data_IF_135139261192
#
_entry.id   IF_135139261192
#
_cell.length_a   1.000
_cell.length_b   1.000
_cell.length_c   1.000
_cell.angle_alpha   90.00
_cell.angle_beta   90.00
_cell.angle_gamma   90.00
#
_symmetry.space_group_name_H-M   'P 1'
#
loop_
_entity.id
_entity.type
_entity.pdbx_description
1 polymer ?
#
# COMPACT_ATOMS: atom_id res chain seq x y z
N UNK A 1 -8.07 19.64 -5.70
CA UNK A 1 -8.71 19.47 -6.71
C UNK A 1 -8.03 19.94 -7.77
N UNK A 2 -7.94 19.82 -9.04
CA UNK A 2 -7.64 20.37 -10.41
C UNK A 2 -9.11 22.04 -11.27
N UNK A 3 -8.18 22.67 -11.89
CA UNK A 3 -8.76 23.81 -12.46
C UNK A 3 -9.44 23.62 -13.59
N UNK A 4 -9.28 22.11 -13.99
CA UNK A 4 -9.74 21.76 -15.49
C UNK A 4 -11.15 21.29 -15.52
N UNK A 5 -11.95 21.51 -16.09
CA UNK A 5 -13.26 21.08 -16.03
C UNK A 5 -14.41 22.00 -17.17
N UNK A 6 -15.08 20.60 -17.79
CA UNK A 6 -15.30 20.39 -19.40
C UNK A 6 -14.61 21.08 -20.49
N UNK A 7 -13.63 20.09 -20.99
CA UNK A 7 -12.77 20.58 -21.87
C UNK A 7 -12.53 19.63 -22.66
N UNK A 8 -12.24 19.53 -23.82
CA UNK A 8 -12.45 18.60 -25.07
C UNK A 8 -10.92 17.83 -24.99
N UNK A 9 -9.73 18.19 -24.38
CA UNK A 9 -8.39 17.47 -23.99
C UNK A 9 -8.15 17.77 -22.20
N UNK A 10 -7.82 17.15 -21.98
CA UNK A 10 -7.23 17.36 -20.37
C UNK A 10 -5.02 17.87 -20.93
N UNK A 11 -4.67 18.86 -20.17
CA UNK A 11 -3.83 18.88 -19.78
C UNK A 11 -3.77 19.61 -18.11
N UNK A 12 -3.08 18.58 -17.68
CA UNK A 12 -2.78 19.19 -15.86
C UNK A 12 -0.81 18.51 -15.96
N UNK A 13 -0.53 19.60 -14.75
CA UNK A 13 0.59 19.45 -14.78
C UNK A 13 0.42 19.36 -13.01
N UNK A 14 1.56 18.22 -12.48
CA UNK A 14 1.56 17.97 -10.80
C UNK A 14 3.09 18.28 -10.23
N UNK A 15 2.76 20.14 -10.95
CA UNK A 15 3.82 20.46 -10.55
C UNK A 15 4.05 21.15 -8.73
N UNK A 16 2.61 21.22 -8.28
CA UNK A 16 2.63 21.81 -7.02
C UNK A 16 1.93 23.29 -7.31
N UNK A 17 1.60 23.67 -8.64
CA UNK A 17 0.53 24.80 -8.83
C UNK A 17 -0.58 24.64 -9.21
N UNK A 18 -1.40 23.66 -10.28
CA UNK A 18 -2.66 24.03 -10.40
C UNK A 18 -2.99 22.54 -9.96
N UNK A 19 -2.22 21.13 -9.53
CA UNK A 19 -2.63 20.14 -9.11
C UNK A 19 -1.40 19.71 -7.62
N UNK A 20 -1.47 18.73 -6.63
CA UNK A 20 -0.75 18.47 -6.34
C UNK A 20 0.93 18.09 -6.95
N UNK A 21 2.11 18.41 -6.57
CA UNK A 21 2.85 17.81 -6.78
C UNK A 21 3.43 16.44 -6.54
N UNK A 22 3.80 15.60 -8.11
CA UNK A 22 4.05 14.23 -7.84
C UNK A 22 5.05 13.77 -8.48
N UNK A 23 6.12 13.69 -8.06
CA UNK A 23 7.42 13.45 -8.47
C UNK A 23 7.58 12.11 -9.22
N UNK A 24 8.15 12.26 -10.89
CA UNK A 24 7.80 10.87 -11.34
C UNK A 24 9.56 9.69 -10.82
N UNK A 25 10.56 10.76 -10.08
CA UNK A 25 11.84 10.06 -9.57
C UNK A 25 12.55 9.59 -10.89
N UNK A 26 12.20 10.64 -12.16
CA UNK A 26 13.12 9.72 -13.03
C UNK A 26 13.85 11.00 -13.78
N UNK A 27 15.34 10.78 -13.82
CA UNK A 27 16.25 12.05 -14.80
C UNK A 27 15.23 12.50 -15.84
N UNK A 28 15.08 14.18 -15.76
CA UNK A 28 14.36 15.04 -16.74
C UNK A 28 15.56 14.39 -18.40
N UNK A 29 14.66 13.85 -19.56
CA UNK A 29 15.33 14.03 -20.22
C UNK A 29 14.77 14.76 -21.18
N UNK A 30 15.58 15.93 -22.42
CA UNK A 30 14.93 16.80 -22.79
C UNK A 30 15.50 16.35 -23.86
N UNK A 31 15.78 16.63 -25.14
CA UNK A 31 16.15 16.23 -26.49
C UNK A 31 15.21 17.17 -27.28
N UNK A 32 16.11 17.11 -28.53
CA UNK A 32 15.36 18.80 -29.86
C UNK A 32 14.20 18.25 -29.77
N UNK A 33 13.56 17.31 -29.82
CA UNK A 33 12.07 16.87 -29.58
C UNK A 33 10.95 16.20 -28.81
N UNK A 34 11.72 16.22 -28.00
CA UNK A 34 10.96 15.91 -26.86
C UNK A 34 10.94 16.76 -25.33
N UNK A 35 10.51 16.50 -24.35
CA UNK A 35 10.94 16.93 -22.98
C UNK A 35 10.23 16.18 -21.87
N UNK A 36 10.97 15.32 -21.41
CA UNK A 36 10.14 14.89 -20.22
C UNK A 36 10.53 15.52 -18.48
N UNK A 37 9.14 15.99 -18.32
CA UNK A 37 9.12 16.38 -17.13
C UNK A 37 9.63 15.46 -15.92
N UNK A 38 10.57 15.91 -14.78
CA UNK A 38 10.46 15.21 -13.54
C UNK A 38 9.29 14.93 -12.68
N UNK A 39 7.98 15.78 -13.28
CA UNK A 39 6.71 15.38 -12.68
C UNK A 39 5.80 15.06 -13.38
N UNK A 40 4.76 14.55 -12.45
CA UNK A 40 3.56 13.97 -13.47
C UNK A 40 3.29 14.96 -14.56
N UNK A 41 3.02 14.65 -15.84
CA UNK A 41 1.97 15.28 -16.56
C UNK A 41 0.97 14.67 -17.65
N UNK A 42 -0.18 15.19 -17.29
CA UNK A 42 -1.31 14.65 -18.34
C UNK A 42 -1.50 15.74 -19.35
N UNK A 43 -1.19 15.15 -20.52
CA UNK A 43 -0.56 16.07 -21.48
C UNK A 43 -1.66 16.05 -22.99
N UNK A 44 -2.83 16.90 -23.30
CA UNK A 44 -3.34 16.86 -24.74
C UNK A 44 -4.59 15.21 -24.07
N UNK A 45 -4.31 14.88 -23.41
CA UNK A 45 -5.48 13.40 -23.22
C UNK A 45 -7.08 13.85 -23.65
N UNK A 46 -7.12 13.01 -24.30
CA UNK A 46 -8.87 12.55 -24.68
C UNK A 46 -9.16 11.48 -24.20
N UNK A 47 -9.14 10.93 -23.32
CA UNK A 47 -10.10 9.77 -22.95
C UNK A 47 -11.55 9.16 -23.46
N UNK A 48 -11.25 8.03 -23.72
CA UNK A 48 -12.26 7.37 -24.71
C UNK A 48 -13.82 7.48 -24.56
N UNK A 49 -13.71 7.94 -23.12
CA UNK A 49 -14.67 7.93 -21.79
C UNK A 49 -14.71 8.46 -20.50
N UNK A 50 -15.72 8.52 -19.88
CA UNK A 50 -15.50 9.23 -18.78
C UNK A 50 -14.93 7.83 -17.81
N UNK A 51 -13.60 8.56 -16.93
CA UNK A 51 -13.39 7.90 -15.61
C UNK A 51 -12.05 7.85 -14.69
N UNK A 52 -11.53 6.78 -14.33
CA UNK A 52 -10.30 7.60 -13.75
C UNK A 52 -8.96 7.37 -14.19
N UNK A 53 -8.05 8.15 -14.12
CA UNK A 53 -6.82 7.76 -14.95
C UNK A 53 -5.81 7.07 -13.07
N UNK A 54 -5.25 5.80 -13.43
CA UNK A 54 -4.42 4.72 -13.04
C UNK A 54 -3.12 4.73 -13.08
N UNK A 55 -2.26 4.68 -11.82
CA UNK A 55 -0.96 5.10 -12.03
C UNK A 55 -0.86 3.93 -10.21
N UNK A 56 0.21 3.23 -10.79
CA UNK A 56 0.75 2.46 -9.66
C UNK A 56 1.92 3.22 -9.02
N UNK A 57 1.96 2.81 -7.03
CA UNK A 57 3.22 3.36 -6.47
C UNK A 57 4.35 3.40 -6.91
N UNK A 58 5.06 2.14 -7.73
CA UNK A 58 6.31 2.14 -7.84
C UNK A 58 6.15 2.27 -9.81
N UNK A 59 5.91 3.52 -10.43
CA UNK A 59 5.33 4.02 -11.87
C UNK A 59 6.46 5.02 -12.36
N UNK A 60 7.42 5.62 -11.95
CA UNK A 60 8.16 6.85 -12.46
C UNK A 60 7.43 7.74 -13.88
N UNK A 61 5.66 7.91 -13.51
CA UNK A 61 4.60 8.15 -14.16
C UNK A 61 4.62 7.66 -15.17
N UNK A 62 4.72 6.48 -15.31
CA UNK A 62 3.78 5.44 -16.56
C UNK A 62 2.32 5.41 -16.03
N UNK A 63 1.79 5.93 -16.76
CA UNK A 63 0.32 6.28 -15.72
C UNK A 63 -0.24 4.63 -16.79
N UNK A 64 -1.26 3.74 -16.52
CA UNK A 64 -1.60 2.78 -16.94
C UNK A 64 -2.33 2.94 -18.38
N UNK A 65 -2.69 3.86 -18.57
CA UNK A 65 -3.43 4.63 -20.03
C UNK A 65 -2.19 4.59 -20.96
N UNK A 66 -1.00 4.94 -20.79
CA UNK A 66 -0.35 4.84 -21.71
C UNK A 66 0.47 6.31 -22.11
N UNK A 67 1.15 5.85 -22.95
CA UNK A 67 1.80 7.44 -23.75
C UNK A 67 0.84 8.22 -24.04
N UNK A 68 -0.49 8.07 -24.60
CA UNK A 68 -1.51 8.48 -25.07
C UNK A 68 -2.39 9.67 -24.02
N UNK A 69 -1.75 9.10 -22.73
CA UNK A 69 -2.77 10.40 -21.21
C UNK A 69 -0.93 11.09 -20.90
N UNK A 70 0.26 10.50 -20.51
CA UNK A 70 1.44 10.76 -20.14
C UNK A 70 2.37 10.53 -20.82
N UNK A 71 3.40 11.61 -21.32
CA UNK A 71 4.59 11.27 -22.05
C UNK A 71 5.51 10.25 -21.29
N UNK A 72 6.37 9.05 -21.79
CA UNK A 72 7.29 8.13 -21.50
C UNK A 72 6.60 6.88 -20.89
N UNK A 73 4.94 7.09 -20.89
CA UNK A 73 4.11 5.76 -20.05
C UNK A 73 4.09 4.71 -21.33
N UNK A 74 4.33 3.36 -20.68
CA UNK A 74 4.35 2.71 -21.41
C UNK A 74 2.85 2.18 -21.19
N UNK A 75 2.40 2.24 -20.66
CA UNK A 75 0.43 1.85 -20.25
C UNK A 75 0.56 0.36 -19.87
N UNK A 76 -0.55 -0.16 -19.71
CA UNK A 76 -0.55 -1.46 -19.34
C UNK A 76 -1.56 -1.97 -20.54
N UNK A 77 -0.70 -3.25 -21.13
CA UNK A 77 -1.40 -4.02 -22.53
C UNK A 77 -1.84 -5.01 -22.58
N UNK A 78 -3.04 -5.20 -22.84
CA UNK A 78 -3.82 -6.52 -23.26
C UNK A 78 -3.68 -7.03 -24.98
N UNK A 79 -4.10 -8.20 -25.23
CA UNK A 79 -4.65 -8.11 -26.49
C UNK A 79 -5.65 -7.29 -27.15
N UNK A 80 -5.98 -6.19 -26.72
CA UNK A 80 -7.00 -5.18 -27.36
C UNK A 80 -6.46 -4.12 -26.96
N UNK A 81 -5.10 -4.06 -27.01
CA UNK A 81 -4.33 -2.40 -26.64
C UNK A 81 -4.14 -2.10 -25.84
N UNK A 82 -3.96 -0.84 -25.47
CA UNK A 82 -3.76 -0.21 -23.80
C UNK A 82 -5.04 0.36 -23.59
N UNK A 83 -5.10 -0.17 -22.17
CA UNK A 83 -6.09 0.03 -20.97
C UNK A 83 -6.61 1.58 -20.63
N UNK A 84 -8.20 1.64 -21.04
CA UNK A 84 -8.65 2.99 -21.12
C UNK A 84 -8.58 3.42 -19.77
N UNK A 85 -9.37 4.60 -19.49
CA UNK A 85 -9.52 5.22 -18.16
C UNK A 85 -10.58 4.49 -17.39
N UNK A 86 -10.72 4.04 -15.99
CA UNK A 86 -11.83 2.70 -14.91
C UNK A 86 -12.69 3.45 -14.85
N UNK A 87 -13.98 3.37 -15.38
CA UNK A 87 -15.39 3.30 -14.66
C UNK A 87 -15.28 3.28 -13.54
N UNK A 88 -16.02 3.90 -12.55
CA UNK A 88 -16.52 4.07 -11.07
C UNK A 88 -17.21 2.82 -11.04
N UNK A 89 -18.24 2.07 -11.94
CA UNK A 89 -18.54 0.87 -11.61
C UNK A 89 -17.85 -0.08 -12.19
N UNK A 90 -16.73 -0.13 -12.74
CA UNK A 90 -15.53 -1.00 -12.18
C UNK A 90 -14.65 -1.21 -11.17
N UNK A 91 -14.68 -0.41 -10.40
CA UNK A 91 -14.43 -0.36 -9.00
C UNK A 91 -14.90 -0.97 -8.07
N UNK A 92 -13.97 -2.53 -7.78
CA UNK A 92 -14.96 -3.41 -6.89
C UNK A 92 -14.38 -2.93 -5.49
N UNK A 93 -14.06 -1.66 -4.95
CA UNK A 93 -13.44 -1.65 -3.82
C UNK A 93 -11.78 -0.76 -3.78
N UNK A 94 -12.20 0.44 -2.38
CA UNK A 94 -10.76 1.19 -2.10
C UNK A 94 -10.03 -0.32 -1.57
N UNK A 95 -8.32 -0.33 -1.84
CA UNK A 95 -7.63 -1.35 -0.98
C UNK A 95 -7.67 -0.47 0.88
N UNK A 96 -7.78 -1.16 1.56
CA UNK A 96 -7.66 -0.62 3.04
C UNK A 96 -5.96 -0.63 3.66
N UNK A 97 -6.07 0.03 4.64
CA UNK A 97 -4.72 -0.56 4.94
C UNK A 97 -3.94 -1.58 5.45
N UNK A 98 -3.31 -2.02 4.30
CA UNK A 98 -2.79 -3.30 4.51
C UNK A 98 -1.46 -3.12 6.02
N UNK A 99 -1.78 -4.19 6.91
CA UNK A 99 -0.54 -4.82 8.02
C UNK A 99 0.89 -4.39 6.74
N UNK A 100 1.80 -3.29 6.91
CA UNK A 100 2.82 -3.54 5.84
C UNK A 100 3.76 -4.94 6.05
N UNK A 101 4.24 -5.85 6.76
CA UNK A 101 4.84 -7.06 7.23
C UNK A 101 3.94 -8.07 6.23
N UNK A 102 2.72 -8.09 6.47
CA UNK A 102 1.87 -9.48 6.12
C UNK A 102 2.00 -9.06 4.08
N UNK A 103 1.74 -8.12 3.56
CA UNK A 103 2.05 -7.66 2.34
C UNK A 103 4.00 -8.42 1.70
N UNK A 104 4.66 -8.64 2.51
CA UNK A 104 5.67 -9.21 2.01
C UNK A 104 5.29 -11.01 1.77
N UNK A 105 4.69 -11.65 2.65
CA UNK A 105 4.15 -12.77 2.12
C UNK A 105 3.35 -12.75 0.64
N UNK A 106 2.90 -12.00 0.32
CA UNK A 106 1.86 -11.91 -0.66
C UNK A 106 2.53 -12.05 -1.72
N UNK A 107 3.87 -10.97 -1.90
CA UNK A 107 4.93 -11.05 -2.58
C UNK A 107 5.70 -12.46 -2.62
N UNK A 108 5.96 -12.76 -1.55
CA UNK A 108 6.81 -14.15 -2.06
C UNK A 108 5.94 -15.11 -2.45
N UNK A 109 4.73 -15.39 -2.30
CA UNK A 109 3.75 -16.18 -3.20
C UNK A 109 3.44 -15.75 -4.33
N UNK A 110 4.03 -14.55 -4.73
CA UNK A 110 3.83 -14.12 -6.23
C UNK A 110 4.74 -15.09 -7.29
N UNK A 111 3.92 -15.66 -8.23
CA UNK A 111 4.26 -16.45 -9.28
C UNK A 111 5.77 -15.98 -10.04
N UNK A 112 6.07 -16.89 -10.94
CA UNK A 112 7.23 -16.41 -11.45
C UNK A 112 7.44 -15.35 -12.54
N UNK A 113 6.04 -14.35 -12.75
CA UNK A 113 6.09 -13.31 -13.38
C UNK A 113 6.02 -11.69 -12.37
N UNK A 114 5.72 -12.22 -10.81
CA UNK A 114 6.20 -10.63 -10.61
C UNK A 114 7.26 -10.40 -9.76
N UNK A 115 7.56 -9.17 -9.79
CA UNK A 115 9.04 -8.89 -8.86
C UNK A 115 9.31 -9.35 -7.76
N UNK A 116 8.16 -10.21 -7.14
CA UNK A 116 8.62 -10.84 -5.92
C UNK A 116 9.02 -10.06 -4.99
N UNK A 117 10.08 -10.71 -3.82
CA UNK A 117 10.46 -9.93 -2.38
C UNK A 117 12.25 -9.23 -2.96
N UNK A 118 11.94 -8.62 -4.40
CA UNK A 118 13.14 -7.95 -4.62
C UNK A 118 13.36 -7.13 -4.06
N UNK A 119 12.70 -6.14 -3.64
CA UNK A 119 12.62 -4.73 -3.26
C UNK A 119 12.28 -4.56 -2.14
N UNK A 120 11.62 -5.49 -1.40
CA UNK A 120 11.29 -5.74 0.50
C UNK A 120 12.33 -5.45 0.82
N UNK A 121 12.65 -4.36 1.70
CA UNK A 121 13.47 -4.29 2.58
C UNK A 121 13.73 -5.37 3.73
N UNK A 122 14.56 -5.79 4.23
CA UNK A 122 14.94 -6.33 5.51
C UNK A 122 13.88 -6.03 6.64
N UNK A 123 13.93 -5.33 6.84
CA UNK A 123 12.92 -4.78 8.37
C UNK A 123 11.51 -5.33 8.05
N UNK A 124 10.99 -5.38 6.82
CA UNK A 124 9.61 -6.02 6.30
C UNK A 124 9.52 -7.47 6.76
N UNK A 125 10.84 -7.82 6.78
CA UNK A 125 10.84 -9.59 7.19
C UNK A 125 11.13 -9.35 8.46
N UNK A 126 11.84 -8.89 9.32
CA UNK A 126 11.87 -8.97 11.09
C UNK A 126 10.84 -8.76 11.49
N UNK A 127 9.91 -7.52 10.84
CA UNK A 127 8.83 -6.58 11.63
C UNK A 127 7.67 -7.79 11.43
N UNK A 128 7.63 -9.11 10.14
CA UNK A 128 6.96 -10.24 9.63
C UNK A 128 6.72 -11.31 10.75
N UNK A 129 8.53 -11.56 11.02
CA UNK A 129 8.65 -12.62 11.99
C UNK A 129 8.25 -12.47 13.30
N UNK A 130 8.70 -11.04 14.07
CA UNK A 130 8.28 -10.16 15.09
C UNK A 130 6.63 -10.59 15.19
N UNK A 131 6.09 -10.63 14.42
CA UNK A 131 4.22 -10.41 14.35
C UNK A 131 4.16 -11.72 14.89
N UNK A 132 4.54 -12.61 13.58
CA UNK A 132 4.13 -14.34 13.83
C UNK A 132 4.49 -14.35 15.20
N UNK A 133 5.87 -13.93 15.68
CA UNK A 133 6.26 -14.58 16.65
C UNK A 133 5.65 -14.11 18.09
N UNK A 134 4.98 -12.99 17.95
CA UNK A 134 4.11 -12.19 18.67
C UNK A 134 2.76 -12.72 19.08
N UNK A 135 2.10 -12.93 17.93
CA UNK A 135 0.71 -13.65 17.82
C UNK A 135 0.60 -15.28 18.49
N UNK A 136 1.78 -15.89 18.12
CA UNK A 136 1.93 -17.22 19.23
C UNK A 136 2.35 -17.20 20.36
N UNK A 137 3.43 -16.51 20.61
CA UNK A 137 3.38 -16.51 22.27
C UNK A 137 3.06 -15.73 23.04
N UNK A 138 2.12 -14.47 22.57
CA UNK A 138 1.37 -13.69 23.06
C UNK A 138 0.42 -14.44 24.12
N UNK A 139 -0.29 -15.68 23.60
CA UNK A 139 -1.28 -16.23 24.79
C UNK A 139 -0.36 -16.65 25.73
N UNK A 140 0.51 -17.52 26.11
CA UNK A 140 1.54 -17.57 26.94
C UNK A 140 2.32 -16.90 27.61
N UNK A 141 2.40 -15.79 27.16
CA UNK A 141 3.24 -14.70 28.20
C UNK A 141 2.12 -13.79 28.76
N UNK A 142 0.52 -13.66 28.08
CA UNK A 142 -0.55 -13.12 28.78
C UNK A 142 -0.93 -14.20 29.68
N UNK A 143 -0.83 -15.16 30.40
CA UNK A 143 -1.61 -16.20 30.99
C UNK A 143 -0.16 -16.13 32.19
N UNK A 144 1.07 -16.45 31.49
CA UNK A 144 2.04 -16.18 32.51
C UNK A 144 2.19 -15.19 33.51
N UNK A 145 1.78 -13.51 32.64
CA UNK A 145 1.50 -11.97 33.34
C UNK A 145 0.41 -12.27 34.58
N UNK A 146 -0.39 -12.76 33.58
CA UNK A 146 -1.83 -12.83 34.27
C UNK A 146 -1.48 -13.47 35.60
N UNK A 147 -1.39 -14.74 35.91
CA UNK A 147 -0.70 -15.46 36.92
C UNK A 147 -0.05 -15.29 37.78
N UNK A 148 0.86 -14.45 37.62
CA UNK A 148 2.27 -13.71 38.15
C UNK A 148 1.03 -12.41 38.88
N UNK A 149 0.10 -11.83 38.29
CA UNK A 149 -0.51 -10.41 38.85
C UNK A 149 -1.58 -11.14 39.79
N UNK A 150 -2.27 -12.36 39.86
CA UNK A 150 -3.52 -12.78 40.41
C UNK A 150 -2.47 -13.39 41.81
N UNK A 151 -1.28 -14.16 41.54
CA UNK A 151 -0.46 -14.76 42.90
C UNK A 151 0.39 -13.23 43.76
N UNK A 152 0.01 -12.15 43.34
CA UNK A 152 0.23 -11.02 44.22
C UNK A 152 -0.78 -10.58 44.60
N UNK A 153 -2.33 -10.51 44.29
CA UNK A 153 -3.29 -10.74 44.80
C UNK A 153 -3.65 -10.80 46.40
N UNK A 154 -3.86 -9.94 47.67
CA UNK A 154 -3.72 -10.15 48.88
C UNK A 154 -5.44 -11.11 49.14
N UNK A 155 -5.99 -11.22 48.35
CA UNK A 155 -7.10 -11.68 48.32
C UNK A 155 -7.31 -13.30 48.31
N UNK A 156 -5.78 -13.46 47.40
CA UNK A 156 -5.78 -15.24 47.07
C UNK A 156 -5.49 -15.49 48.12
N UNK A 157 -4.31 -15.02 48.34
CA UNK A 157 -3.56 -15.03 49.81
C UNK A 157 -4.15 -15.74 51.06
N UNK A 158 -5.72 -14.50 51.33
CA UNK A 158 -6.31 -14.77 52.21
C UNK A 158 -6.93 -16.06 52.25
N UNK A 159 -7.66 -16.11 51.30
CA UNK A 159 -8.28 -17.70 51.03
C UNK A 159 -7.71 -18.71 50.80
N UNK A 160 -6.31 -19.17 50.60
CA UNK A 160 -5.62 -20.09 50.72
C UNK A 160 -5.22 -20.30 52.53
N UNK A 161 -5.04 -19.61 53.13
CA UNK A 161 -4.92 -19.67 54.30
C UNK A 161 -5.78 -20.06 54.96
N UNK A 162 -6.97 -19.74 54.39
CA UNK A 162 -8.34 -20.09 55.28
C UNK A 162 -8.63 -21.67 54.91
N UNK A 163 -8.45 -22.05 53.70
CA UNK A 163 -8.69 -23.69 52.97
C UNK A 163 -7.68 -24.47 54.06
N UNK A 164 -6.13 -23.95 54.09
CA UNK A 164 -5.07 -24.20 54.94
C UNK A 164 -5.48 -24.88 56.60
N UNK A 165 -6.56 -23.63 57.35
CA UNK A 165 -6.88 -23.82 58.09
C UNK A 165 -8.08 -25.04 58.84
N UNK A 166 -8.67 -25.00 57.35
CA UNK A 166 -9.95 -25.86 57.92
C UNK A 166 -9.34 -27.18 57.41
N UNK A 167 -8.61 -27.22 56.32
CA UNK A 167 -7.71 -28.80 56.49
C UNK A 167 -7.14 -28.97 57.53
N UNK A 168 -6.55 -28.62 58.82
CA UNK A 168 -5.70 -28.94 59.75
C UNK A 168 -7.05 -28.58 60.82
N UNK A 169 -8.21 -28.82 60.85
CA UNK A 169 -9.23 -28.81 61.95
C UNK A 169 -9.88 -30.00 62.45
#
# INVERSE_FOLDING_TARGET
GTSVMDVANITVHFDGSDAAYYDCERPAHSGANYVVEPYLVVWQWKPAHEGMLTLGDNNKCSVDQGAQATNGSAGVHSPSGVVGPIRDGWVLGVAGGEIPWLGTVKLMLGGPQSYGTRDVPSSSFIALFAVLGGVVLAPQALDSVFRWWLNRSPELTAISKLEQDQEAS
#
